data_IF_384413018907
#
_entry.id   IF_384413018907
#
_cell.length_a   1.000
_cell.length_b   1.000
_cell.length_c   1.000
_cell.angle_alpha   90.00
_cell.angle_beta   90.00
_cell.angle_gamma   90.00
#
_symmetry.space_group_name_H-M   'P 1'
#
loop_
_entity.id
_entity.type
_entity.pdbx_description
1 polymer ?
#
# COMPACT_ATOMS: atom_id res chain seq x y z
N UNK A 1 27.54 -4.42 -17.68
CA UNK A 1 26.15 -4.50 -18.06
C UNK A 1 25.66 -2.94 -17.17
N UNK A 2 25.26 -2.47 -18.10
CA UNK A 2 24.48 -0.77 -17.89
C UNK A 2 23.35 -1.40 -17.00
N UNK A 3 23.11 -0.89 -16.13
CA UNK A 3 22.27 -0.81 -15.29
C UNK A 3 20.92 -0.44 -16.21
N UNK A 4 19.76 -1.11 -16.16
CA UNK A 4 18.36 -0.96 -16.80
C UNK A 4 17.75 0.27 -16.37
N UNK A 5 18.09 0.54 -14.78
CA UNK A 5 17.82 1.94 -14.56
C UNK A 5 18.36 3.64 -14.33
N UNK A 6 19.65 3.12 -15.42
CA UNK A 6 20.41 4.24 -15.82
C UNK A 6 19.85 4.91 -17.51
N UNK A 7 18.83 4.04 -17.59
CA UNK A 7 18.16 4.52 -19.39
C UNK A 7 17.05 4.61 -19.32
N UNK A 8 16.27 6.06 -19.23
CA UNK A 8 14.88 6.25 -19.31
C UNK A 8 13.94 4.98 -19.83
N UNK A 9 14.56 5.36 -21.58
CA UNK A 9 13.79 4.19 -22.09
C UNK A 9 13.82 2.37 -21.85
N UNK A 10 14.71 2.26 -21.49
CA UNK A 10 14.82 0.45 -20.64
C UNK A 10 13.90 0.74 -19.74
N UNK A 11 14.16 1.39 -19.12
CA UNK A 11 13.35 1.63 -17.41
C UNK A 11 11.90 1.94 -17.99
N UNK A 12 11.49 2.70 -18.57
CA UNK A 12 10.00 2.61 -19.17
C UNK A 12 9.53 1.79 -19.93
N UNK A 13 10.44 0.81 -20.83
CA UNK A 13 9.79 -0.33 -21.32
C UNK A 13 9.70 -1.67 -20.51
N UNK A 14 10.52 -1.83 -19.49
CA UNK A 14 10.21 -2.85 -18.44
C UNK A 14 9.16 -2.36 -17.51
N UNK A 15 8.67 -1.35 -16.97
CA UNK A 15 7.55 -0.76 -16.13
C UNK A 15 6.70 -1.06 -17.03
N UNK A 16 6.00 -0.61 -18.46
CA UNK A 16 5.28 -1.48 -19.30
C UNK A 16 5.04 -2.56 -19.75
N UNK A 17 5.52 -3.32 -19.43
CA UNK A 17 5.90 -5.04 -19.54
C UNK A 17 5.51 -5.66 -18.62
N UNK A 18 6.11 -5.13 -16.84
CA UNK A 18 5.42 -5.07 -15.73
C UNK A 18 3.84 -5.12 -15.77
N UNK A 19 3.07 -3.59 -15.90
CA UNK A 19 2.35 -3.46 -16.26
C UNK A 19 1.11 -3.91 -16.78
N UNK A 20 1.84 -4.73 -17.93
CA UNK A 20 1.64 -5.54 -19.55
C UNK A 20 1.10 -7.11 -18.32
N UNK A 21 2.26 -7.45 -18.13
CA UNK A 21 2.20 -8.78 -17.50
C UNK A 21 0.96 -8.80 -16.34
N UNK A 22 0.72 -8.26 -15.61
CA UNK A 22 -0.16 -7.49 -14.47
C UNK A 22 -1.32 -7.83 -15.12
N UNK A 23 -1.50 -6.92 -16.07
CA UNK A 23 -3.35 -6.86 -16.85
C UNK A 23 -3.41 -8.16 -16.98
N UNK A 24 -2.99 -8.57 -18.10
CA UNK A 24 -2.95 -10.01 -18.77
C UNK A 24 -3.68 -11.19 -17.15
N UNK A 25 -2.57 -11.25 -16.54
CA UNK A 25 -2.67 -12.54 -15.42
C UNK A 25 -4.29 -11.85 -14.44
N UNK A 26 -4.46 -10.86 -14.30
CA UNK A 26 -5.56 -10.25 -13.90
C UNK A 26 -6.72 -10.76 -14.71
N UNK A 27 -6.75 -10.45 -16.01
CA UNK A 27 -7.89 -11.14 -16.49
C UNK A 27 -8.24 -12.74 -16.94
N UNK A 28 -6.90 -13.35 -16.62
CA UNK A 28 -7.05 -14.94 -16.59
C UNK A 28 -7.57 -15.19 -15.28
N UNK A 29 -7.89 -14.60 -14.17
CA UNK A 29 -8.12 -15.14 -12.93
C UNK A 29 -9.29 -15.21 -12.49
N UNK A 30 -10.28 -16.34 -12.22
CA UNK A 30 -10.91 -16.57 -11.74
C UNK A 30 -11.18 -15.59 -10.24
N UNK A 31 -12.92 -15.56 -9.94
CA UNK A 31 -13.08 -14.84 -8.75
C UNK A 31 -12.68 -15.48 -7.63
N UNK A 32 -12.20 -16.36 -7.15
CA UNK A 32 -11.78 -16.72 -5.92
C UNK A 32 -9.72 -16.05 -6.40
N UNK A 33 -9.55 -16.68 -7.13
CA UNK A 33 -8.26 -16.18 -7.12
C UNK A 33 -7.57 -14.78 -7.10
N UNK A 34 -8.87 -13.98 -7.48
CA UNK A 34 -8.51 -12.70 -7.22
C UNK A 34 -8.70 -11.88 -5.66
N UNK A 35 -9.92 -12.67 -5.22
CA UNK A 35 -10.21 -12.84 -3.68
C UNK A 35 -8.91 -13.46 -2.75
N UNK A 36 -8.23 -14.31 -3.52
CA UNK A 36 -6.87 -14.63 -2.53
C UNK A 36 -5.99 -13.48 -2.56
N UNK A 37 -5.75 -13.13 -3.80
CA UNK A 37 -4.64 -12.08 -4.02
C UNK A 37 -5.14 -10.41 -3.35
N UNK A 38 -6.13 -10.10 -3.11
CA UNK A 38 -6.77 -9.06 -2.27
C UNK A 38 -6.50 -9.20 -1.29
N UNK A 39 -6.65 -10.58 -0.22
CA UNK A 39 -6.79 -11.16 1.09
C UNK A 39 -4.47 -10.85 1.31
N UNK A 40 -3.85 -11.64 -0.07
CA UNK A 40 -2.40 -11.08 0.31
C UNK A 40 -1.81 -9.90 0.25
N UNK A 41 -2.62 -9.11 -0.45
CA UNK A 41 -2.45 -7.50 -0.67
C UNK A 41 -2.32 -6.71 0.38
N UNK A 42 -3.48 -7.25 1.43
CA UNK A 42 -3.98 -6.78 2.36
C UNK A 42 -3.64 -6.54 3.49
N UNK A 43 -3.17 -8.33 3.85
CA UNK A 43 -2.22 -8.62 5.02
C UNK A 43 -0.63 -8.23 4.90
N UNK A 44 -0.29 -7.62 3.91
CA UNK A 44 0.87 -7.46 3.62
C UNK A 44 1.27 -6.03 4.18
N UNK A 45 0.16 -5.26 3.57
CA UNK A 45 -0.51 -3.86 3.74
C UNK A 45 -0.31 -3.27 5.89
N UNK A 46 -1.32 -4.84 6.04
CA UNK A 46 -1.29 -4.43 7.51
C UNK A 46 -0.10 -4.84 7.98
N UNK A 47 0.57 -5.69 7.71
CA UNK A 47 1.58 -6.09 7.95
C UNK A 47 2.68 -4.67 8.11
N UNK A 48 2.84 -3.92 7.19
CA UNK A 48 3.57 -3.20 6.97
C UNK A 48 3.02 -1.55 8.52
N UNK A 49 1.53 -1.55 8.29
CA UNK A 49 1.16 -0.67 9.34
C UNK A 49 1.55 -1.03 10.84
N UNK A 50 1.35 -2.54 10.94
CA UNK A 50 1.67 -2.98 12.33
C UNK A 50 3.57 -2.53 12.40
N UNK A 51 4.22 -2.73 11.81
CA UNK A 51 5.37 -2.15 11.92
C UNK A 51 5.89 -1.21 12.36
N UNK A 52 4.98 -0.18 11.53
CA UNK A 52 5.07 1.40 11.71
C UNK A 52 4.45 1.75 12.86
N UNK A 53 3.40 0.88 13.54
CA UNK A 53 2.54 1.30 14.62
C UNK A 53 3.43 0.81 16.41
N UNK A 54 4.17 -0.10 15.77
CA UNK A 54 4.99 -1.10 16.68
C UNK A 54 6.23 -0.67 16.96
N UNK A 55 7.05 0.38 15.82
CA UNK A 55 8.35 1.48 15.31
C UNK A 55 7.31 2.59 16.20
N UNK A 56 6.93 3.49 16.40
CA UNK A 56 6.37 4.65 16.58
C UNK A 56 5.91 4.23 17.91
N UNK A 57 5.48 3.52 19.14
CA UNK A 57 5.24 3.22 19.88
C UNK A 57 6.56 2.55 20.94
N UNK A 58 7.60 2.25 20.76
CA UNK A 58 8.85 1.64 20.84
C UNK A 58 8.89 0.33 21.35
N UNK A 59 7.43 -0.55 20.85
CA UNK A 59 7.34 -1.69 21.60
C UNK A 59 7.34 -3.04 20.71
N UNK A 60 7.58 -4.11 21.15
CA UNK A 60 7.69 -5.13 20.62
C UNK A 60 6.20 -6.05 20.91
N UNK A 61 5.44 -5.48 21.79
CA UNK A 61 3.88 -5.80 21.65
C UNK A 61 2.85 -5.78 20.75
N UNK A 62 2.86 -6.96 19.85
CA UNK A 62 1.49 -6.92 18.71
C UNK A 62 0.27 -6.59 18.85
N UNK A 63 -0.03 -6.79 19.90
CA UNK A 63 -1.83 -6.80 20.45
C UNK A 63 -1.64 -5.02 20.90
N UNK A 64 -0.36 -4.14 21.29
CA UNK A 64 -0.03 -2.52 21.44
C UNK A 64 -0.20 -2.23 20.09
N UNK A 65 0.96 -2.64 19.22
CA UNK A 65 0.80 -2.21 18.02
C UNK A 65 -0.90 -2.27 17.06
N UNK A 66 -1.83 -3.91 17.09
CA UNK A 66 -2.82 -3.56 16.40
C UNK A 66 -3.69 -2.77 17.00
N UNK A 67 -3.68 -2.44 18.58
CA UNK A 67 -4.44 -1.37 18.58
C UNK A 67 -4.39 -0.04 18.69
N UNK A 68 -3.10 0.37 17.95
CA UNK A 68 -2.37 1.75 17.35
C UNK A 68 -2.81 1.46 16.02
N UNK A 69 -2.84 0.70 15.00
CA UNK A 69 -3.43 0.40 14.17
C UNK A 69 -4.89 0.49 13.45
N UNK A 70 -5.53 -0.20 14.72
CA UNK A 70 -7.03 0.53 14.76
C UNK A 70 -7.37 1.74 14.86
N UNK A 71 -6.53 2.43 15.81
CA UNK A 71 -6.56 4.24 16.05
C UNK A 71 -6.69 4.54 14.56
N UNK A 72 -5.71 4.19 13.85
CA UNK A 72 -5.41 5.36 12.98
C UNK A 72 -6.80 4.95 11.53
N UNK A 73 -7.12 3.43 11.67
CA UNK A 73 -8.13 3.71 10.60
C UNK A 73 -9.55 4.31 11.05
N UNK A 74 -9.12 4.22 12.25
CA UNK A 74 -10.96 5.26 13.05
C UNK A 74 -10.67 6.63 12.36
N UNK A 75 -9.13 7.03 12.36
CA UNK A 75 -8.87 8.01 12.14
C UNK A 75 -9.24 9.09 10.69
N UNK A 76 -8.88 7.35 9.71
CA UNK A 76 -9.00 7.65 8.10
C UNK A 76 -10.76 7.95 8.23
N UNK A 77 -11.25 6.80 8.87
CA UNK A 77 -13.23 7.04 8.39
C UNK A 77 -13.07 7.96 8.90
N UNK A 78 -12.97 8.83 9.98
CA UNK A 78 -13.87 10.23 10.34
C UNK A 78 -13.06 11.15 9.16
N UNK A 79 -12.09 10.92 8.43
CA UNK A 79 -11.59 12.08 7.28
C UNK A 79 -12.65 11.87 6.52
N UNK A 80 -13.28 10.50 5.83
CA UNK A 80 -13.79 10.65 4.61
C UNK A 80 -15.13 10.55 5.15
N UNK A 81 -15.69 10.38 6.36
CA UNK A 81 -16.99 10.47 7.09
C UNK A 81 -17.24 12.48 6.95
N UNK A 82 -16.58 12.89 7.23
CA UNK A 82 -16.35 13.97 7.09
C UNK A 82 -16.15 15.17 5.68
N UNK A 83 -15.92 14.46 4.80
CA UNK A 83 -15.00 15.00 3.57
C UNK A 83 -13.85 15.63 3.73
N UNK A 84 -12.94 15.64 5.12
CA UNK A 84 -11.73 16.50 4.70
C UNK A 84 -10.61 15.61 4.11
N UNK A 85 -11.08 14.93 2.64
CA UNK A 85 -9.94 14.97 2.12
C UNK A 85 -9.32 15.95 1.45
N UNK A 86 -7.99 16.79 1.96
CA UNK A 86 -7.09 17.73 1.82
C UNK A 86 -6.86 17.09 0.23
N UNK A 87 -7.23 18.27 -0.76
CA UNK A 87 -6.91 17.79 -2.15
C UNK A 87 -5.52 18.67 -2.07
N UNK A 88 -4.98 19.18 -1.75
CA UNK A 88 -3.74 20.28 -1.91
C UNK A 88 -3.24 20.55 -0.22
N UNK A 89 -1.15 20.11 -0.17
CA UNK A 89 -0.73 20.70 0.71
C UNK A 89 -0.92 21.81 1.29
N UNK A 90 -1.31 22.13 2.51
CA UNK A 90 -1.27 23.52 3.11
C UNK A 90 0.20 23.84 2.94
N UNK A 91 0.16 25.19 2.59
CA UNK A 91 1.01 26.13 2.78
C UNK A 91 1.49 25.99 3.96
N UNK A 92 3.14 25.77 3.92
CA UNK A 92 4.09 25.93 5.73
C UNK A 92 3.84 27.45 5.87
N UNK A 93 3.43 27.32 7.05
CA UNK A 93 3.22 28.75 8.14
C UNK A 93 4.53 28.98 9.21
#
# INVERSE_FOLDING_TARGET
>A
MSNVHDDPAALKALQDDIYREQILRARTMTVAERLAEVFELSNHQFGIMLGGAMHRLGTRDEAAGWQEVKRWMQRLDRVREHGFYVTEKPADR
#
